data_IF_211067950818
#
_entry.id   IF_211067950818
#
_cell.length_a   1.000
_cell.length_b   1.000
_cell.length_c   1.000
_cell.angle_alpha   90.00
_cell.angle_beta   90.00
_cell.angle_gamma   90.00
#
_symmetry.space_group_name_H-M   'P 1'
#
loop_
_entity.id
_entity.type
_entity.pdbx_description
1 polymer ?
#
# COMPACT_ATOMS: atom_id res chain seq x y z
N UNK A 1 6.47 2.66 19.33
CA UNK A 1 7.42 1.59 19.17
C UNK A 1 7.56 1.17 17.57
N UNK A 2 7.04 0.27 17.38
CA UNK A 2 6.99 -0.26 15.54
C UNK A 2 6.99 0.96 15.15
N UNK A 3 6.10 1.89 15.22
CA UNK A 3 5.84 3.10 13.95
C UNK A 3 6.79 4.23 13.80
N UNK A 4 8.00 4.31 15.07
CA UNK A 4 9.08 4.79 15.85
C UNK A 4 9.75 3.89 14.55
N UNK A 5 10.65 3.44 15.10
CA UNK A 5 11.25 2.19 14.12
C UNK A 5 10.72 1.98 12.26
N UNK A 6 9.71 2.06 11.88
CA UNK A 6 9.50 2.33 10.75
C UNK A 6 9.64 3.65 9.76
N UNK A 7 9.40 4.66 11.08
CA UNK A 7 9.94 6.06 10.17
C UNK A 7 11.42 5.74 10.10
N UNK A 8 12.44 6.09 10.92
CA UNK A 8 13.53 5.54 10.61
C UNK A 8 14.12 5.39 9.33
N UNK A 9 13.33 3.90 9.46
CA UNK A 9 13.43 3.26 8.24
C UNK A 9 13.03 3.58 6.23
N UNK A 10 12.10 4.91 6.63
CA UNK A 10 11.43 5.44 5.65
C UNK A 10 10.20 4.51 5.40
N UNK A 11 9.37 3.69 6.22
CA UNK A 11 8.46 3.63 6.11
C UNK A 11 7.29 4.58 6.53
N UNK A 12 6.54 4.61 6.32
CA UNK A 12 5.22 5.63 6.73
C UNK A 12 3.78 5.17 6.83
N UNK A 13 2.96 5.26 7.83
CA UNK A 13 1.94 4.71 7.89
C UNK A 13 0.67 6.50 7.85
N UNK A 14 -0.41 6.18 7.72
CA UNK A 14 -1.28 7.01 7.12
C UNK A 14 -1.45 7.77 6.18
N UNK A 15 -1.41 6.23 5.56
CA UNK A 15 -1.97 6.48 4.07
C UNK A 15 -3.30 6.53 3.51
N UNK A 16 -4.03 7.19 2.79
CA UNK A 16 -5.45 7.20 2.95
C UNK A 16 -5.80 6.45 1.23
N UNK A 17 -6.46 4.97 1.50
CA UNK A 17 -6.45 4.29 0.06
C UNK A 17 -7.69 4.43 -0.67
N UNK A 18 -7.89 4.82 -1.91
CA UNK A 18 -9.08 4.70 -2.78
C UNK A 18 -8.84 3.83 -3.95
N UNK A 19 -9.95 3.19 -3.91
CA UNK A 19 -9.92 2.73 -5.39
C UNK A 19 -9.63 3.32 -6.78
N UNK A 20 -9.22 2.60 -7.29
CA UNK A 20 -9.10 3.55 -8.77
C UNK A 20 -10.27 3.59 -9.44
N UNK A 21 -10.79 2.33 -10.08
CA UNK A 21 -11.77 2.49 -10.46
C UNK A 21 -12.80 2.73 -10.16
N UNK A 22 -13.47 3.57 -9.05
CA UNK A 22 -14.49 4.06 -8.88
C UNK A 22 -14.61 5.30 -10.11
N UNK A 23 -15.39 5.11 -10.91
CA UNK A 23 -15.98 5.60 -12.26
C UNK A 23 -16.67 6.44 -11.98
N UNK A 24 -16.90 7.16 -10.89
CA UNK A 24 -17.76 8.44 -10.43
C UNK A 24 -17.09 9.36 -11.77
N UNK A 25 -17.29 9.52 -12.47
CA UNK A 25 -17.51 10.45 -13.74
C UNK A 25 -17.68 11.82 -13.70
N UNK A 26 -18.14 12.15 -12.29
CA UNK A 26 -18.25 13.70 -11.57
C UNK A 26 -17.49 14.45 -12.08
N UNK A 27 -17.39 15.66 -12.61
CA UNK A 27 -16.64 16.66 -12.57
C UNK A 27 -16.00 17.08 -11.38
N UNK A 28 -17.13 16.98 -10.23
CA UNK A 28 -16.55 17.12 -9.34
C UNK A 28 -15.16 16.62 -8.50
N UNK A 29 -15.51 15.10 -8.71
CA UNK A 29 -14.45 14.14 -8.32
C UNK A 29 -13.42 14.27 -8.98
N UNK A 30 -13.82 14.66 -10.19
CA UNK A 30 -12.53 14.28 -11.29
C UNK A 30 -11.08 15.84 -10.88
N UNK A 31 -12.19 16.93 -10.54
CA UNK A 31 -11.56 18.47 -10.25
C UNK A 31 -10.48 17.60 -8.53
N UNK A 32 -11.11 17.59 -7.57
CA UNK A 32 -10.71 17.25 -6.42
C UNK A 32 -9.37 15.87 -6.72
N UNK A 33 -9.86 15.18 -7.43
CA UNK A 33 -8.90 14.18 -7.61
C UNK A 33 -7.37 14.57 -8.24
N UNK A 34 -7.43 15.46 -9.10
CA UNK A 34 -6.42 16.33 -9.63
C UNK A 34 -5.40 17.18 -8.67
N UNK A 35 -6.36 17.93 -8.03
CA UNK A 35 -5.49 18.78 -6.80
C UNK A 35 -5.32 17.75 -5.52
N UNK A 36 -5.76 16.88 -5.60
CA UNK A 36 -5.29 15.03 -4.24
C UNK A 36 -3.63 15.09 -5.41
N UNK A 37 -3.69 14.34 -6.50
CA UNK A 37 -2.90 14.18 -7.20
C UNK A 37 -1.40 15.26 -7.29
N UNK A 38 -1.51 15.90 -7.12
CA UNK A 38 -0.61 17.66 -7.14
C UNK A 38 -0.29 17.66 -6.17
N UNK A 39 -0.83 17.33 -4.60
CA UNK A 39 -0.29 17.84 -3.49
C UNK A 39 0.11 16.32 -2.90
N UNK A 40 -0.43 14.92 -3.12
CA UNK A 40 0.21 13.86 -2.43
C UNK A 40 0.93 12.84 -3.45
N UNK A 41 1.72 12.58 -2.70
CA UNK A 41 2.59 11.39 -3.37
C UNK A 41 1.52 10.39 -3.50
N UNK A 42 1.60 9.64 -4.49
CA UNK A 42 0.83 8.03 -5.16
C UNK A 42 1.56 7.27 -5.04
N UNK A 43 1.19 6.40 -4.29
CA UNK A 43 1.57 4.83 -4.51
C UNK A 43 0.24 3.76 -4.91
N UNK A 44 0.59 3.10 -5.97
CA UNK A 44 -0.65 1.84 -6.39
C UNK A 44 0.12 0.39 -6.34
N UNK A 45 -1.23 -0.10 -5.82
CA UNK A 45 -1.17 -1.81 -6.01
C UNK A 45 -2.33 -2.62 -6.86
N UNK A 46 -1.77 -3.72 -7.14
CA UNK A 46 -3.04 -4.37 -7.77
C UNK A 46 -3.68 -5.42 -6.79
N UNK A 47 -4.68 -5.59 -6.86
CA UNK A 47 -5.53 -7.19 -6.55
C UNK A 47 -6.27 -7.62 -7.52
N UNK A 48 -5.97 -9.28 -7.55
CA UNK A 48 -6.69 -10.03 -8.49
C UNK A 48 -7.98 -9.81 -8.05
N UNK A 49 -8.65 -9.34 -9.00
CA UNK A 49 -10.28 -9.67 -9.20
C UNK A 49 -10.99 -10.82 -9.17
N UNK A 50 -12.03 -11.06 -9.03
CA UNK A 50 -12.96 -12.61 -8.78
C UNK A 50 -13.01 -12.48 -10.48
N UNK A 51 -13.09 -14.04 -11.29
CA UNK A 51 -13.69 -13.61 -12.61
C UNK A 51 -14.82 -13.08 -12.65
N UNK A 52 -15.18 -12.44 -13.34
CA UNK A 52 -16.67 -11.81 -13.52
C UNK A 52 -16.90 -12.68 -15.05
N UNK A 53 -17.51 -13.71 -14.41
CA UNK A 53 -18.48 -14.28 -15.36
C UNK A 53 -19.38 -13.77 -16.25
N UNK A 54 -19.56 -12.99 -17.35
CA UNK A 54 -20.02 -12.20 -18.18
C UNK A 54 -20.98 -13.17 -18.97
N UNK A 55 -21.87 -14.24 -19.14
CA UNK A 55 -22.43 -15.13 -20.04
C UNK A 55 -22.23 -14.53 -21.58
N UNK A 56 -20.89 -14.86 -22.24
CA UNK A 56 -20.87 -14.50 -23.42
C UNK A 56 -19.93 -13.82 -24.33
N UNK A 57 -18.60 -13.75 -23.66
CA UNK A 57 -17.75 -13.28 -23.88
C UNK A 57 -16.55 -13.98 -23.92
N UNK A 58 -15.73 -14.30 -25.12
CA UNK A 58 -14.67 -14.96 -24.78
C UNK A 58 -13.33 -14.52 -23.93
N UNK A 59 -12.96 -15.22 -22.93
CA UNK A 59 -11.50 -14.96 -22.36
C UNK A 59 -11.42 -13.75 -21.95
N UNK A 60 -12.21 -13.41 -21.09
CA UNK A 60 -11.29 -12.15 -20.02
C UNK A 60 -10.83 -12.50 -18.63
N UNK A 61 -9.36 -11.46 -18.86
CA UNK A 61 -8.61 -12.07 -18.25
C UNK A 61 -9.20 -11.59 -16.17
N UNK A 62 -8.77 -12.47 -15.49
CA UNK A 62 -8.91 -11.60 -14.05
C UNK A 62 -9.01 -10.47 -14.06
N UNK A 63 -10.12 -9.91 -13.82
CA UNK A 63 -10.08 -8.44 -13.80
C UNK A 63 -9.13 -7.91 -12.67
N UNK A 64 -8.48 -6.91 -12.72
CA UNK A 64 -7.49 -6.38 -11.81
C UNK A 64 -8.05 -5.02 -11.14
N UNK A 65 -8.29 -5.34 -10.15
CA UNK A 65 -8.75 -4.00 -9.43
C UNK A 65 -6.97 -2.81 -9.01
N UNK A 66 -7.49 -2.04 -9.12
CA UNK A 66 -6.20 -1.47 -8.87
C UNK A 66 -6.59 -0.39 -7.68
N UNK A 67 -5.81 0.01 -6.73
CA UNK A 67 -5.98 1.14 -5.73
C UNK A 67 -4.52 1.85 -5.58
N UNK A 68 -5.01 2.93 -4.65
CA UNK A 68 -4.26 4.01 -4.86
C UNK A 68 -4.03 4.61 -3.58
N UNK A 69 -3.30 4.44 -3.04
CA UNK A 69 -2.57 5.44 -1.97
C UNK A 69 -1.77 6.59 -2.06
N UNK A 70 -2.64 7.41 -1.31
CA UNK A 70 -2.53 8.83 -1.27
C UNK A 70 -1.36 9.32 0.23
N UNK A 71 -0.63 9.88 -0.04
CA UNK A 71 0.29 10.63 1.41
C UNK A 71 0.39 11.95 1.27
N UNK A 72 1.00 12.40 2.44
CA UNK A 72 1.09 13.95 1.97
C UNK A 72 2.64 14.19 1.52
N UNK A 73 2.96 14.95 1.05
CA UNK A 73 4.03 15.65 0.45
C UNK A 73 5.42 15.76 0.90
N UNK A 74 5.31 16.17 2.53
CA UNK A 74 6.21 16.32 3.49
C UNK A 74 6.38 15.23 4.03
N UNK A 75 6.14 13.94 3.86
CA UNK A 75 6.85 12.95 4.21
C UNK A 75 8.16 12.48 3.25
N UNK A 76 9.47 12.65 4.36
CA UNK A 76 10.29 12.25 4.06
C UNK A 76 10.19 10.47 3.72
N UNK A 77 9.39 9.97 4.04
CA UNK A 77 9.13 8.22 3.96
C UNK A 77 8.80 8.27 2.66
N UNK A 78 9.42 7.00 2.09
CA UNK A 78 9.01 6.10 0.43
C UNK A 78 8.25 5.32 0.34
N UNK A 79 7.70 4.51 1.81
CA UNK A 79 6.79 3.60 0.88
C UNK A 79 5.81 3.51 1.91
N UNK A 80 4.35 3.05 1.81
CA UNK A 80 3.94 2.96 3.02
C UNK A 80 3.92 1.62 3.91
N UNK A 81 3.49 1.56 5.05
CA UNK A 81 3.88 0.52 6.01
C UNK A 81 2.80 -0.58 5.79
N UNK A 82 1.85 -0.54 5.02
CA UNK A 82 0.33 -1.20 5.31
C UNK A 82 0.50 -2.11 3.68
N UNK A 83 1.50 -1.63 3.11
CA UNK A 83 1.84 -2.46 1.31
C UNK A 83 2.24 -3.35 1.74
N UNK A 84 3.55 -3.52 2.86
CA UNK A 84 3.97 -4.55 2.95
C UNK A 84 3.58 -5.32 4.28
N UNK A 85 2.52 -4.83 5.26
CA UNK A 85 1.84 -5.61 6.01
C UNK A 85 0.66 -6.62 5.11
N UNK A 86 0.31 -6.04 4.52
CA UNK A 86 -0.39 -6.79 3.79
C UNK A 86 0.02 -7.71 2.18
N UNK A 87 1.40 -7.94 2.37
CA UNK A 87 2.15 -8.57 1.68
C UNK A 87 2.70 -9.64 1.99
N UNK A 88 2.64 -9.75 3.57
CA UNK A 88 3.87 -10.48 4.18
C UNK A 88 2.69 -11.53 4.94
N UNK A 89 1.15 -10.32 5.52
CA UNK A 89 0.12 -10.85 6.60
C UNK A 89 -0.66 -11.47 6.13
N UNK A 90 -1.28 -10.74 4.56
CA UNK A 90 -2.99 -11.41 3.71
C UNK A 90 -3.72 -10.39 4.77
N UNK A 91 -4.83 -11.17 4.82
CA UNK A 91 -5.68 -10.26 5.26
C UNK A 91 -5.70 -10.62 6.93
N UNK A 92 -6.43 -9.31 7.19
CA UNK A 92 -6.33 -9.06 9.12
C UNK A 92 -6.50 -7.75 9.49
N UNK A 93 -6.73 -7.60 11.35
CA UNK A 93 -6.47 -6.48 11.65
C UNK A 93 -5.59 -6.50 12.11
N UNK A 94 -4.46 -5.60 11.78
CA UNK A 94 -3.34 -5.30 12.05
C UNK A 94 -3.29 -4.17 13.31
N UNK A 95 -2.78 -4.16 14.40
CA UNK A 95 -2.69 -3.05 15.28
C UNK A 95 -1.02 -2.77 15.59
N UNK A 96 -0.62 -1.74 16.43
CA UNK A 96 0.40 -1.31 16.96
C UNK A 96 0.28 0.02 18.14
N UNK A 97 0.70 -0.14 19.08
CA UNK A 97 0.13 0.84 19.94
C UNK A 97 1.54 1.60 19.67
N UNK A 98 1.33 3.09 19.98
CA UNK A 98 2.16 3.96 19.49
C UNK A 98 2.74 4.58 21.57
N UNK A 99 3.67 5.26 21.49
CA UNK A 99 4.31 5.87 22.66
C UNK A 99 4.09 7.00 23.36
N UNK A 100 3.06 7.25 22.64
CA UNK A 100 1.94 8.47 23.12
C UNK A 100 0.72 7.82 23.39
N UNK A 101 0.43 6.48 23.44
CA UNK A 101 -0.95 5.91 23.93
C UNK A 101 -1.74 5.84 23.08
N UNK A 102 -1.69 6.10 22.08
CA UNK A 102 -2.46 5.99 20.50
C UNK A 102 -2.29 4.55 20.34
N UNK A 103 -3.06 4.11 19.23
CA UNK A 103 -3.18 2.89 18.78
C UNK A 103 -3.20 2.93 16.85
N UNK A 104 -1.74 2.22 16.46
CA UNK A 104 -2.39 2.22 14.64
C UNK A 104 -2.91 1.40 14.69
N UNK A 105 -4.46 1.09 13.26
CA UNK A 105 -4.69 0.28 12.81
C UNK A 105 -4.56 0.38 11.72
N UNK A 106 -4.78 -0.75 10.81
CA UNK A 106 -4.85 -1.31 9.84
C UNK A 106 -5.82 -2.43 9.75
N UNK A 107 -6.55 -2.37 8.87
CA UNK A 107 -7.36 -3.36 8.05
C UNK A 107 -7.63 -4.11 6.66
N UNK A 108 -6.53 -5.67 6.41
CA UNK A 108 -6.52 -5.73 5.32
C UNK A 108 -7.68 -7.00 5.11
N UNK A 109 -8.87 -7.02 3.89
CA UNK A 109 -9.47 -7.64 3.62
C UNK A 109 -9.55 -7.96 2.31
N UNK A 110 -9.72 -9.04 1.98
CA UNK A 110 -10.06 -9.76 0.49
C UNK A 110 -8.64 -9.28 -0.61
N UNK A 111 -7.74 -9.32 0.30
CA UNK A 111 -6.04 -8.61 -0.31
C UNK A 111 -6.04 -7.23 -0.55
N UNK A 112 -7.49 -6.53 0.08
CA UNK A 112 -7.92 -5.02 -0.29
C UNK A 112 -7.37 -4.06 1.33
N UNK A 113 -6.68 -3.05 1.46
CA UNK A 113 -6.35 -2.37 2.20
C UNK A 113 -8.02 -1.53 2.43
N UNK A 114 -8.32 -1.82 3.44
CA UNK A 114 -9.90 -1.27 4.17
C UNK A 114 -9.58 0.73 3.98
N UNK A 115 -10.57 0.85 3.12
CA UNK A 115 -10.16 2.60 2.99
C UNK A 115 -10.58 3.08 4.44
N UNK A 116 -9.75 4.58 4.93
CA UNK A 116 -9.69 5.30 6.49
C UNK A 116 -9.09 4.29 7.38
N UNK A 117 -8.33 2.94 7.10
CA UNK A 117 -8.20 2.21 8.69
C UNK A 117 -6.10 2.17 8.86
N UNK A 118 -5.93 2.87 7.41
CA UNK A 118 -4.43 3.22 8.15
C UNK A 118 -4.33 3.94 8.66
N UNK A 119 -4.74 4.20 9.83
CA UNK A 119 -4.60 5.48 10.66
C UNK A 119 -4.41 4.96 12.39
N UNK A 120 -4.15 6.08 13.55
CA UNK A 120 -4.20 6.83 14.39
C UNK A 120 -5.71 6.44 14.61
N UNK A 121 -6.03 5.81 15.94
CA UNK A 121 -6.95 5.99 16.80
C UNK A 121 -7.18 5.65 18.47
N UNK A 122 -7.71 6.36 18.90
CA UNK A 122 -7.61 6.24 20.38
C UNK A 122 -7.95 4.85 21.06
N UNK A 123 -7.43 4.29 22.19
CA UNK A 123 -7.82 3.19 22.68
C UNK A 123 -9.19 2.91 23.08
N UNK A 124 -9.95 3.81 23.28
CA UNK A 124 -11.76 3.50 23.59
C UNK A 124 -12.29 3.60 21.99
N UNK A 125 -11.72 3.66 20.75
CA UNK A 125 -12.26 3.92 19.39
C UNK A 125 -12.25 2.25 19.19
N UNK A 126 -10.95 1.86 19.14
CA UNK A 126 -10.58 0.74 19.28
C UNK A 126 -10.95 -0.47 19.67
N UNK A 127 -11.14 -0.34 20.94
CA UNK A 127 -11.88 -1.05 21.66
C UNK A 127 -13.56 -1.74 21.36
N UNK A 128 -13.94 -0.53 21.48
CA UNK A 128 -15.16 -0.38 20.45
C UNK A 128 -15.22 -1.19 19.12
N UNK A 129 -14.23 -0.90 18.36
CA UNK A 129 -14.16 -1.30 16.90
C UNK A 129 -13.95 -3.11 17.00
N UNK A 130 -13.49 -3.36 18.26
CA UNK A 130 -12.97 -4.37 18.33
C UNK A 130 -14.41 -5.47 18.77
N UNK A 131 -15.24 -4.81 19.91
CA UNK A 131 -16.42 -5.19 20.12
C UNK A 131 -17.62 -5.16 18.77
N UNK A 132 -17.38 -4.39 17.86
CA UNK A 132 -18.39 -4.57 16.91
C UNK A 132 -17.98 -4.98 15.82
N UNK A 133 -16.71 -5.45 15.93
CA UNK A 133 -16.18 -6.59 14.70
C UNK A 133 -16.64 -7.91 14.73
N UNK A 134 -17.86 -8.23 15.84
CA UNK A 134 -18.04 -9.45 16.06
C UNK A 134 -19.50 -9.33 15.38
N UNK A 135 -20.39 -8.57 14.88
CA UNK A 135 -21.07 -8.30 14.03
C UNK A 135 -20.74 -7.76 12.93
N UNK A 136 -19.85 -7.53 12.52
CA UNK A 136 -19.56 -7.11 11.03
C UNK A 136 -18.92 -7.78 10.59
N UNK A 137 -19.10 -7.52 8.77
CA UNK A 137 -18.34 -8.61 7.92
C UNK A 137 -16.68 -9.11 8.07
N UNK A 138 -16.12 -8.39 9.21
CA UNK A 138 -14.66 -8.04 10.24
C UNK A 138 -14.39 -9.45 10.71
N UNK A 139 -15.88 -9.98 11.30
CA UNK A 139 -15.67 -10.98 12.11
C UNK A 139 -14.58 -12.23 12.06
N UNK A 140 -14.52 -12.26 11.11
CA UNK A 140 -13.50 -13.96 10.61
C UNK A 140 -12.13 -13.16 10.28
N UNK A 141 -11.49 -11.97 10.28
CA UNK A 141 -10.04 -11.53 10.20
C UNK A 141 -9.49 -11.88 11.34
N UNK A 142 -8.34 -12.45 11.64
CA UNK A 142 -7.57 -12.78 12.50
C UNK A 142 -7.06 -10.89 12.69
N UNK A 143 -7.29 -10.60 14.06
CA UNK A 143 -6.40 -9.87 14.45
C UNK A 143 -4.70 -10.00 15.25
N UNK A 144 -4.33 -9.44 14.78
CA UNK A 144 -3.03 -9.58 15.00
C UNK A 144 -1.83 -7.84 15.56
N UNK A 145 -1.64 -8.01 16.74
CA UNK A 145 -0.25 -7.15 17.17
C UNK A 145 0.81 -7.43 16.54
N UNK A 146 1.51 -5.91 15.91
CA UNK A 146 2.33 -5.94 15.26
C UNK A 146 3.38 -5.54 16.64
N UNK A 147 4.50 -6.73 16.73
CA UNK A 147 5.37 -6.47 17.53
C UNK A 147 6.29 -5.95 16.93
N UNK A 148 7.48 -5.92 18.05
CA UNK A 148 9.22 -5.39 17.24
C UNK A 148 9.91 -6.76 16.15
N UNK A 149 9.09 -8.08 16.45
CA UNK A 149 9.48 -8.61 15.35
C UNK A 149 9.16 -9.21 14.55
N UNK A 150 7.70 -8.53 14.49
CA UNK A 150 7.01 -8.17 12.72
C UNK A 150 7.70 -7.03 12.32
N UNK A 151 8.78 -6.18 12.81
CA UNK A 151 9.42 -4.81 12.69
C UNK A 151 10.58 -5.15 11.92
N UNK A 152 11.42 -6.01 12.37
CA UNK A 152 12.68 -6.88 11.72
C UNK A 152 12.09 -7.46 10.10
N UNK A 153 11.05 -9.04 10.26
CA UNK A 153 10.67 -9.16 9.27
C UNK A 153 10.44 -7.75 7.98
N UNK A 154 9.49 -6.89 8.44
CA UNK A 154 9.16 -5.86 7.82
C UNK A 154 10.02 -5.44 6.95
N UNK A 155 11.07 -5.27 7.77
CA UNK A 155 12.11 -4.43 7.29
C UNK A 155 13.25 -5.20 6.68
N UNK A 156 13.47 -6.42 6.60
CA UNK A 156 14.02 -7.42 5.43
C UNK A 156 13.39 -7.16 4.66
N UNK A 157 12.59 -7.44 4.11
CA UNK A 157 11.52 -7.55 3.16
C UNK A 157 11.54 -6.03 2.42
N UNK A 158 11.49 -4.85 3.25
CA UNK A 158 11.35 -3.71 2.84
C UNK A 158 13.06 -3.42 1.57
N UNK A 159 14.36 -3.91 2.76
CA UNK A 159 15.38 -3.79 2.10
C UNK A 159 15.55 -4.63 0.96
N UNK A 160 15.29 -6.46 0.81
CA UNK A 160 15.30 -6.70 -0.33
C UNK A 160 14.75 -6.38 -1.37
N UNK A 161 13.60 -5.72 -1.11
CA UNK A 161 12.72 -4.74 -2.08
C UNK A 161 13.48 -3.31 -3.22
N UNK A 162 14.00 -2.84 -2.03
CA UNK A 162 15.24 -1.62 -2.24
C UNK A 162 16.19 -2.01 -2.97
N UNK A 163 16.85 -3.12 -2.74
CA UNK A 163 17.91 -3.58 -3.13
C UNK A 163 17.51 -4.22 -4.72
N UNK A 164 16.47 -4.92 -4.58
CA UNK A 164 15.95 -5.37 -6.23
C UNK A 164 15.61 -4.08 -7.38
N UNK A 165 15.19 -3.22 -6.43
CA UNK A 165 15.00 -1.86 -7.03
C UNK A 165 16.05 -1.06 -7.56
N UNK A 166 17.45 -1.26 -6.90
CA UNK A 166 18.52 -0.93 -7.26
C UNK A 166 19.43 -1.67 -8.01
N UNK A 167 19.31 -2.90 -8.61
CA UNK A 167 20.05 -3.81 -9.39
C UNK A 167 19.26 -3.27 -10.56
N UNK A 168 17.84 -3.33 -10.28
CA UNK A 168 17.54 -3.37 -11.93
C UNK A 168 17.45 -1.56 -12.50
N UNK A 169 17.47 -0.71 -11.40
CA UNK A 169 18.08 0.70 -12.30
C UNK A 169 19.62 0.56 -12.84
N UNK A 170 20.66 0.04 -12.27
CA UNK A 170 21.83 0.09 -12.53
C UNK A 170 21.57 -1.03 -13.98
N UNK A 171 20.69 -2.02 -14.18
CA UNK A 171 20.73 -2.96 -15.16
C UNK A 171 20.16 -2.15 -16.70
N UNK A 172 19.50 -1.10 -16.13
CA UNK A 172 18.43 -0.34 -16.85
C UNK A 172 20.22 1.02 -17.47
N UNK A 173 20.47 1.43 -16.71
CA UNK A 173 21.38 2.49 -17.14
C UNK A 173 22.86 1.97 -17.87
N UNK A 174 22.99 0.53 -17.13
CA UNK A 174 24.08 -0.23 -18.07
C UNK A 174 23.62 -0.49 -19.33
N UNK A 175 22.57 -1.13 -19.81
CA UNK A 175 21.62 -1.30 -21.34
C UNK A 175 22.27 0.39 -22.00
N UNK A 176 21.41 1.48 -21.32
CA UNK A 176 21.01 2.70 -22.25
C UNK A 176 22.92 2.79 -22.73
N UNK A 177 23.77 2.73 -21.66
CA UNK A 177 25.15 3.07 -21.94
C UNK A 177 25.81 2.35 -23.23
N UNK A 178 25.47 0.99 -23.33
CA UNK A 178 26.02 0.29 -24.09
C UNK A 178 25.16 0.42 -25.65
N UNK A 179 24.31 0.88 -25.57
CA UNK A 179 23.13 1.04 -26.61
C UNK A 179 24.01 2.40 -27.14
N UNK A 180 24.08 2.96 -26.46
CA UNK A 180 24.43 4.63 -26.75
C UNK A 180 25.90 4.85 -27.36
N UNK A 181 27.11 3.44 -26.65
CA UNK A 181 28.04 3.30 -27.19
C UNK A 181 28.52 2.86 -28.52
N UNK A 182 26.77 1.44 -29.13
CA UNK A 182 27.00 0.88 -30.56
C UNK A 182 26.43 1.83 -31.28
N UNK A 183 25.29 3.35 -30.93
CA UNK A 183 24.89 3.98 -31.52
C UNK A 183 26.26 4.99 -32.31
N UNK A 184 27.28 5.63 -31.35
CA UNK A 184 28.54 5.77 -31.71
C UNK A 184 29.70 4.93 -32.70
N UNK A 185 29.79 3.97 -32.97
CA UNK A 185 30.38 3.32 -33.34
C UNK A 185 29.92 3.22 -34.49
N UNK A 186 28.90 3.11 -34.80
CA UNK A 186 28.41 2.78 -36.67
C UNK A 186 28.68 4.36 -37.47
N UNK A 187 29.61 3.89 -38.25
CA UNK A 187 30.53 4.96 -39.13
C UNK A 187 29.20 6.00 -40.19
N UNK A 188 29.01 7.32 -40.23
CA UNK A 188 28.51 7.75 -41.11
C UNK A 188 28.58 7.52 -42.47
#
# INVERSE_FOLDING_TARGET
MLTEIMKEHRLHTGTWWVPLSSTTNAPRTRALRSLLERQCRTVTYEVAGEPTSVPGKNRESPGKREFRGLTEHHSSAREPLALYIRLLYGDGIFHSRTDDGMVWLLIVSDGVIVPGTDCLVTPLVFDSLMEDRKFSQYKVLPVRELTEDCAEEILMHYQANQQQLKKRRYFFYGVLVCLGLVLLAIPA
#
